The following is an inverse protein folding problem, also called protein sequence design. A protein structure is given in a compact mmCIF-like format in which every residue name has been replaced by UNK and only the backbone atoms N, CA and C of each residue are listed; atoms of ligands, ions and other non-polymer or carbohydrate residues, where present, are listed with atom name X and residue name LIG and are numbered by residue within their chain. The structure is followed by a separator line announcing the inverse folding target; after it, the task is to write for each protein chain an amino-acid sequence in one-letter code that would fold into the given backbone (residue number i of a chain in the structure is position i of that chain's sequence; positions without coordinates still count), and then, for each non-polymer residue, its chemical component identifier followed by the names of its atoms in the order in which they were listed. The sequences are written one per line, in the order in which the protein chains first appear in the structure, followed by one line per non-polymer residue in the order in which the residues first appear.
data_IF_062721905603
#
_entry.id   IF_062721905603
#
_cell.length_a   1.000
_cell.length_b   1.000
_cell.length_c   1.000
_cell.angle_alpha   90.00
_cell.angle_beta   90.00
_cell.angle_gamma   90.00
#
_symmetry.space_group_name_H-M   'P 1'
#
loop_
_entity.id
_entity.type
_entity.pdbx_description
1 polymer ?
#
# COMPACT_ATOMS: atom_id res chain seq x y z
N UNK A 1 -8.74 0.02 2.43
CA UNK A 1 -9.19 1.36 3.09
C UNK A 1 -10.50 1.13 2.42
N UNK A 2 -11.12 1.93 3.82
CA UNK A 2 -13.00 1.60 3.32
C UNK A 2 -13.46 2.81 2.18
N UNK A 3 -12.97 3.97 1.91
CA UNK A 3 -13.05 5.23 0.87
C UNK A 3 -11.43 4.88 0.13
N UNK A 4 -11.44 5.20 -1.10
CA UNK A 4 -10.74 5.01 -2.29
C UNK A 4 -10.35 6.82 -3.26
N UNK A 5 -10.31 7.89 -2.06
CA UNK A 5 -10.23 9.06 -2.32
C UNK A 5 -8.55 9.11 -2.55
N UNK A 6 -7.77 10.20 -3.69
CA UNK A 6 -6.90 10.32 -4.06
C UNK A 6 -5.64 10.61 -3.00
N UNK A 7 -4.51 9.46 -3.10
CA UNK A 7 -3.58 9.60 -1.52
C UNK A 7 -4.37 9.07 -0.48
N UNK A 8 -4.92 8.94 -0.51
CA UNK A 8 -6.04 8.69 1.20
C UNK A 8 -4.82 8.19 1.95
N UNK A 9 -4.53 6.89 1.71
CA UNK A 9 -3.51 6.33 2.52
C UNK A 9 -1.93 6.99 2.85
N UNK A 10 -1.61 7.56 2.10
CA UNK A 10 -0.34 7.92 2.05
C UNK A 10 -0.15 9.70 2.90
N UNK A 11 -1.60 10.43 2.66
CA UNK A 11 -1.84 11.76 3.31
C UNK A 11 -2.25 10.93 5.10
N UNK A 12 -3.13 10.06 5.04
CA UNK A 12 -3.42 9.57 6.50
C UNK A 12 -2.15 9.06 7.46
N UNK A 13 -0.96 8.63 6.33
CA UNK A 13 0.27 8.30 7.22
C UNK A 13 0.85 9.39 7.63
N UNK A 14 0.91 10.24 6.77
CA UNK A 14 1.77 11.66 7.13
C UNK A 14 1.37 12.30 7.93
N UNK A 15 0.10 12.55 7.67
CA UNK A 15 -0.83 13.82 8.81
C UNK A 15 -1.40 13.57 9.46
N UNK A 16 -2.37 12.18 9.43
CA UNK A 16 -3.06 11.45 10.67
C UNK A 16 -2.55 10.88 11.70
N UNK A 17 -1.53 10.15 11.20
CA UNK A 17 -0.48 9.13 12.10
C UNK A 17 0.85 10.07 12.53
N UNK A 18 0.82 10.97 11.84
CA UNK A 18 2.50 11.30 11.95
C UNK A 18 3.86 10.83 11.54
N UNK A 19 3.45 9.74 10.62
CA UNK A 19 4.58 8.63 10.06
C UNK A 19 4.36 8.26 8.65
N UNK A 20 4.99 9.28 8.17
CA UNK A 20 5.05 9.29 6.31
C UNK A 20 5.53 7.96 5.74
N UNK A 21 5.12 7.69 4.92
CA UNK A 21 5.23 6.27 4.34
C UNK A 21 6.52 5.92 3.37
N UNK A 22 7.73 5.25 3.72
CA UNK A 22 8.73 5.44 3.34
C UNK A 22 8.98 5.45 1.51
N UNK A 23 10.00 6.45 1.31
CA UNK A 23 9.91 6.79 -0.20
C UNK A 23 8.71 7.53 -0.72
N UNK A 24 7.84 7.98 0.21
CA UNK A 24 7.15 8.65 -0.53
C UNK A 24 7.44 10.66 -0.79
N UNK A 25 8.07 10.81 -1.89
CA UNK A 25 8.24 11.96 -2.42
C UNK A 25 7.64 13.52 -2.20
N UNK A 26 6.16 13.16 -1.46
CA UNK A 26 5.34 14.29 -2.03
C UNK A 26 4.81 14.34 -0.33
N UNK A 27 4.61 13.21 1.24
CA UNK A 27 4.22 13.46 2.05
C UNK A 27 5.34 13.05 3.28
N UNK A 28 6.30 12.84 2.38
CA UNK A 28 7.44 12.16 3.07
C UNK A 28 9.06 12.89 2.87
N UNK A 29 9.65 11.64 3.22
CA UNK A 29 11.27 12.23 2.97
C UNK A 29 11.54 11.24 1.58
N UNK A 30 11.78 11.91 0.26
CA UNK A 30 12.35 10.92 -0.56
C UNK A 30 14.01 10.48 -0.48
N UNK A 31 14.01 9.01 0.25
CA UNK A 31 14.94 8.56 0.71
C UNK A 31 14.70 7.04 0.90
N UNK A 32 15.72 6.18 1.57
CA UNK A 32 15.61 4.82 1.95
C UNK A 32 14.85 3.86 0.94
N UNK A 33 14.17 4.81 -0.30
CA UNK A 33 13.19 3.72 -1.08
C UNK A 33 13.30 4.34 -2.51
N UNK A 34 13.16 3.68 -3.36
CA UNK A 34 13.05 3.90 -5.02
C UNK A 34 11.79 4.70 -5.23
N UNK A 35 10.36 4.15 -4.67
CA UNK A 35 8.99 4.57 -4.82
C UNK A 35 8.81 4.45 -3.38
N UNK A 36 7.41 5.08 -3.24
CA UNK A 36 6.91 4.86 -2.50
C UNK A 36 6.25 3.50 -1.87
N UNK A 37 6.93 3.39 -0.78
CA UNK A 37 6.62 1.78 0.03
C UNK A 37 4.93 1.58 0.30
N UNK A 38 3.99 1.52 -0.83
CA UNK A 38 3.03 1.54 -0.83
C UNK A 38 2.61 -0.26 -1.63
N UNK A 39 1.82 -1.03 -1.15
CA UNK A 39 1.38 -2.21 -2.35
C UNK A 39 0.25 -2.49 -1.83
N UNK A 40 -0.82 -2.85 -3.37
CA UNK A 40 -2.12 -3.43 -2.89
C UNK A 40 -1.92 -5.04 -2.69
N UNK A 41 -1.65 -5.69 -1.85
CA UNK A 41 -0.90 -6.91 -1.54
C UNK A 41 -2.53 -8.20 -1.95
N UNK A 42 -3.84 -7.42 -1.84
CA UNK A 42 -4.84 -8.18 -2.18
C UNK A 42 -6.12 -7.26 -2.76
N UNK A 43 -7.26 -7.84 -3.28
CA UNK A 43 -8.24 -7.14 -3.60
C UNK A 43 -9.58 -8.35 -3.47
N UNK A 44 -10.17 -7.99 -2.84
CA UNK A 44 -11.62 -8.77 -3.02
C UNK A 44 -12.39 -8.22 -3.37
N UNK A 45 -13.54 -8.56 -4.55
CA UNK A 45 -14.60 -7.71 -5.35
C UNK A 45 -15.58 -8.67 -4.64
N UNK A 46 -16.80 -8.20 -4.18
CA UNK A 46 -17.98 -8.48 -4.19
C UNK A 46 -19.11 -8.80 -5.25
N UNK A 47 -19.47 -9.55 -5.22
CA UNK A 47 -20.82 -10.03 -6.44
C UNK A 47 -21.93 -11.06 -5.52
N UNK A 48 -22.98 -10.30 -6.01
CA UNK A 48 -24.53 -10.67 -5.79
C UNK A 48 -24.66 -11.98 -5.81
N UNK A 49 -24.80 -12.69 -7.07
CA UNK A 49 -25.11 -13.80 -7.38
C UNK A 49 -24.17 -14.92 -7.86
N UNK A 50 -23.06 -14.46 -7.41
CA UNK A 50 -22.06 -15.54 -7.52
C UNK A 50 -20.33 -15.20 -6.95
N UNK A 51 -19.25 -16.21 -6.19
CA UNK A 51 -18.78 -16.41 -5.37
C UNK A 51 -17.79 -14.85 -5.50
N UNK A 52 -17.11 -13.89 -4.32
CA UNK A 52 -16.20 -13.34 -4.73
C UNK A 52 -14.69 -13.98 -5.18
N UNK A 53 -14.27 -12.38 -6.18
CA UNK A 53 -13.07 -12.74 -6.84
C UNK A 53 -12.51 -12.23 -5.64
N UNK A 54 -11.53 -12.69 -5.12
CA UNK A 54 -10.30 -13.05 -4.12
C UNK A 54 -8.80 -12.99 -5.51
N UNK A 55 -8.29 -11.56 -5.28
CA UNK A 55 -7.12 -12.35 -6.09
C UNK A 55 -5.93 -11.56 -4.72
N UNK A 56 -4.81 -12.14 -5.13
CA UNK A 56 -3.02 -12.03 -3.89
C UNK A 56 -2.30 -11.78 -4.71
N UNK A 57 -1.59 -10.59 -4.07
CA UNK A 57 -0.70 -10.07 -4.77
C UNK A 57 1.00 -10.24 -4.09
N UNK A 58 1.72 -11.10 -4.40
CA UNK A 58 3.09 -11.43 -3.18
C UNK A 58 3.87 -9.99 -3.57
N UNK A 59 4.43 -9.91 -2.11
CA UNK A 59 5.26 -8.78 -1.94
C UNK A 59 6.25 -8.67 -3.03
N UNK A 60 6.26 -7.51 -3.41
CA UNK A 60 6.86 -6.77 -4.52
C UNK A 60 8.82 -7.13 -4.40
N UNK A 61 9.56 -7.48 -5.20
CA UNK A 61 10.92 -7.38 -5.00
C UNK A 61 11.54 -6.45 -4.12
N UNK A 62 11.56 -5.60 -4.53
CA UNK A 62 12.04 -3.93 -3.93
C UNK A 62 11.31 -4.31 -2.39
N UNK A 63 10.46 -4.59 -2.05
CA UNK A 63 9.79 -4.83 -0.59
C UNK A 63 10.35 -6.08 0.16
N UNK A 64 10.97 -6.91 -0.66
CA UNK A 64 11.69 -8.41 -0.56
C UNK A 64 13.10 -7.51 0.23
N UNK A 65 13.79 -6.72 -0.90
CA UNK A 65 15.03 -6.73 -0.39
C UNK A 65 15.43 -5.69 0.73
N UNK A 66 14.02 -4.85 1.15
CA UNK A 66 14.30 -4.30 2.11
C UNK A 66 14.14 -5.14 3.86
N UNK A 67 13.94 -6.77 3.49
CA UNK A 67 13.90 -7.27 4.54
C UNK A 67 12.56 -7.97 4.87
N UNK A 68 10.79 -7.15 4.15
CA UNK A 68 10.25 -7.56 4.52
C UNK A 68 9.71 -8.80 3.89
N UNK A 69 8.78 -9.77 4.99
CA UNK A 69 8.31 -11.21 4.13
C UNK A 69 6.80 -11.33 3.96
N UNK A 70 6.24 -11.81 3.43
CA UNK A 70 4.82 -12.80 2.90
C UNK A 70 4.43 -13.32 4.31
N UNK A 71 3.69 -12.82 5.05
CA UNK A 71 3.37 -12.81 6.18
C UNK A 71 2.09 -14.27 5.97
#
# INVERSE_FOLDING_TARGET
PETGRTHQIRVHAASGLGVPLLGDPVYGTAGGAGRTMLHGAGLTVQRETKPAIVAVAPLPADFVALGFVDG
#
